data_IF_482854648790
#
_entry.id   IF_482854648790
#
_cell.length_a   1.000
_cell.length_b   1.000
_cell.length_c   1.000
_cell.angle_alpha   90.00
_cell.angle_beta   90.00
_cell.angle_gamma   90.00
#
_symmetry.space_group_name_H-M   'P 1'
#
loop_
_entity.id
_entity.type
_entity.pdbx_description
1 polymer ?
#
# COMPACT_ATOMS: atom_id res chain seq x y z
N UNK A 1 2.54 -8.46 -4.96
CA UNK A 1 2.60 -7.36 -7.00
C UNK A 1 3.13 -6.07 -7.12
N UNK A 2 4.02 -5.71 -6.02
CA UNK A 2 4.22 -4.28 -5.96
C UNK A 2 4.01 -3.30 -7.34
N UNK A 3 3.56 -1.88 -6.72
CA UNK A 3 4.42 -0.84 -8.00
C UNK A 3 5.17 -0.46 -7.76
N UNK A 4 6.09 -0.21 -6.35
CA UNK A 4 7.18 -0.09 -6.32
C UNK A 4 8.61 -0.68 -6.59
N UNK A 5 9.35 0.21 -6.83
CA UNK A 5 10.73 -0.63 -6.85
C UNK A 5 11.76 0.58 -6.47
N UNK A 6 13.27 0.31 -5.96
CA UNK A 6 14.07 1.06 -6.36
C UNK A 6 15.33 1.02 -7.16
N UNK A 7 15.71 1.79 -7.81
CA UNK A 7 17.00 1.98 -8.82
C UNK A 7 18.30 1.29 -8.74
N UNK A 8 18.62 0.50 -8.72
CA UNK A 8 19.54 -0.75 -8.38
C UNK A 8 21.13 0.54 -8.80
N UNK A 9 21.70 0.98 -7.97
CA UNK A 9 22.89 1.69 -7.80
C UNK A 9 22.41 3.51 -7.40
N UNK A 10 21.59 3.93 -7.35
CA UNK A 10 20.78 5.13 -7.21
C UNK A 10 19.80 5.03 -5.61
N UNK A 11 19.92 3.77 -5.81
CA UNK A 11 18.61 4.06 -4.64
C UNK A 11 17.19 4.99 -4.68
N UNK A 12 17.02 5.74 -6.41
CA UNK A 12 16.23 6.07 -6.43
C UNK A 12 14.59 5.38 -6.38
N UNK A 13 13.50 5.97 -5.95
CA UNK A 13 12.18 5.21 -6.01
C UNK A 13 11.60 5.52 -7.60
N UNK A 14 11.56 3.97 -8.26
CA UNK A 14 10.10 4.06 -9.10
C UNK A 14 9.15 3.52 -8.75
N UNK A 15 8.25 4.34 -9.43
CA UNK A 15 6.99 4.40 -9.33
C UNK A 15 6.31 3.62 -10.83
N UNK A 16 6.07 2.43 -10.42
CA UNK A 16 5.75 1.73 -11.87
C UNK A 16 4.53 2.45 -12.50
N UNK A 17 3.67 3.27 -11.95
CA UNK A 17 2.25 3.45 -12.51
C UNK A 17 2.00 4.66 -12.91
N UNK A 18 3.49 5.20 -13.09
CA UNK A 18 3.98 6.98 -13.66
C UNK A 18 4.60 6.71 -14.98
N UNK A 19 4.34 5.44 -15.57
CA UNK A 19 5.43 5.36 -16.80
C UNK A 19 4.52 4.14 -17.32
N UNK A 20 4.41 5.15 -18.88
CA UNK A 20 3.03 4.69 -19.71
C UNK A 20 3.56 2.98 -20.00
N UNK A 21 5.00 3.02 -20.52
CA UNK A 21 5.53 2.13 -21.29
C UNK A 21 6.82 1.35 -20.68
N UNK A 22 6.58 0.88 -19.58
CA UNK A 22 7.47 0.68 -18.52
C UNK A 22 8.83 -0.35 -18.98
N UNK A 23 8.32 -0.92 -20.37
CA UNK A 23 9.21 -2.36 -20.65
C UNK A 23 10.48 -1.30 -21.51
N UNK A 24 9.85 -0.41 -22.53
CA UNK A 24 10.60 0.82 -23.41
C UNK A 24 11.85 1.18 -21.96
N UNK A 25 11.64 1.45 -21.07
CA UNK A 25 12.40 2.60 -20.10
C UNK A 25 12.77 2.06 -19.10
N UNK A 26 12.36 0.67 -18.60
CA UNK A 26 13.12 0.17 -17.74
C UNK A 26 13.98 -1.51 -18.20
N UNK A 27 15.15 -1.01 -17.63
CA UNK A 27 16.08 -2.67 -18.04
C UNK A 27 15.78 -3.72 -17.44
N UNK A 28 16.10 -4.64 -17.98
CA UNK A 28 16.14 -5.93 -17.18
C UNK A 28 17.08 -5.62 -15.71
N UNK A 29 16.95 -6.07 -14.63
CA UNK A 29 17.68 -6.25 -13.60
C UNK A 29 17.96 -4.65 -12.98
N UNK A 30 17.76 -3.38 -13.76
CA UNK A 30 17.76 -2.17 -13.43
C UNK A 30 17.13 -1.39 -12.05
N UNK A 31 16.18 -2.66 -11.88
CA UNK A 31 14.99 -2.57 -10.51
C UNK A 31 15.25 -3.54 -9.68
N UNK A 32 15.20 -3.32 -8.15
CA UNK A 32 15.08 -4.10 -6.84
C UNK A 32 14.07 -3.72 -6.13
N UNK A 33 13.74 -4.74 -5.33
CA UNK A 33 12.82 -4.68 -4.23
C UNK A 33 13.35 -3.02 -3.38
N UNK A 34 12.44 -2.50 -2.80
CA UNK A 34 12.71 -1.56 -1.65
C UNK A 34 12.96 -2.14 -0.67
N UNK A 35 12.69 -3.38 -0.17
CA UNK A 35 13.22 -3.97 1.24
C UNK A 35 14.52 -4.95 1.63
N UNK A 36 14.29 -5.34 0.52
CA UNK A 36 15.26 -6.92 0.12
C UNK A 36 16.52 -7.03 -0.96
N UNK A 37 16.60 -5.87 -1.31
CA UNK A 37 17.05 -5.63 -2.49
C UNK A 37 17.23 -6.92 -3.61
N UNK A 38 16.76 -7.61 -3.84
CA UNK A 38 16.80 -8.22 -4.84
C UNK A 38 16.05 -8.18 -5.95
N UNK A 39 16.57 -8.50 -7.25
CA UNK A 39 16.35 -8.16 -8.60
C UNK A 39 14.75 -7.79 -8.87
N UNK A 40 13.84 -7.75 -9.52
CA UNK A 40 12.74 -7.43 -9.86
C UNK A 40 12.45 -7.57 -11.19
N UNK A 41 11.28 -8.18 -11.58
CA UNK A 41 11.24 -8.10 -13.06
C UNK A 41 10.01 -7.24 -13.08
N UNK A 42 10.16 -6.34 -14.63
CA UNK A 42 8.72 -5.94 -14.83
C UNK A 42 7.67 -6.75 -15.43
N UNK A 43 6.42 -6.29 -14.84
CA UNK A 43 5.53 -6.51 -15.68
C UNK A 43 4.25 -6.03 -15.76
N UNK A 44 4.37 -5.67 -17.42
CA UNK A 44 3.58 -4.82 -17.92
C UNK A 44 3.01 -5.34 -19.11
N UNK A 45 1.59 -5.29 -19.12
CA UNK A 45 0.58 -6.40 -20.17
C UNK A 45 -0.14 -5.55 -20.18
N UNK A 46 -1.08 -6.08 -21.17
CA UNK A 46 -2.02 -5.04 -21.70
C UNK A 46 -3.99 -5.68 -20.47
N UNK A 47 -3.68 -6.59 -19.71
CA UNK A 47 -4.87 -6.89 -19.40
C UNK A 47 -4.63 -6.70 -17.57
N UNK A 48 -3.77 -6.51 -17.25
CA UNK A 48 -2.97 -5.96 -16.06
C UNK A 48 -2.31 -5.11 -15.05
N UNK A 49 -2.66 -4.41 -14.09
CA UNK A 49 -2.18 -3.24 -14.08
C UNK A 49 -0.44 -3.41 -13.74
N UNK A 50 0.28 -2.66 -14.37
CA UNK A 50 1.76 -2.99 -14.36
C UNK A 50 2.39 -2.72 -13.23
N UNK A 51 2.97 -3.74 -12.67
CA UNK A 51 3.53 -3.89 -11.57
C UNK A 51 4.65 -4.66 -11.51
N UNK A 52 5.81 -4.54 -10.26
CA UNK A 52 7.33 -5.39 -10.32
C UNK A 52 6.57 -6.62 -9.39
N UNK A 53 7.80 -7.67 -9.94
CA UNK A 53 7.48 -9.15 -9.29
C UNK A 53 8.84 -9.70 -8.45
N UNK A 54 8.79 -10.02 -7.53
CA UNK A 54 9.90 -11.04 -7.33
C UNK A 54 10.45 -12.47 -7.97
N UNK A 55 11.32 -12.49 -8.47
CA UNK A 55 11.88 -13.78 -8.75
C UNK A 55 11.64 -15.19 -7.64
N UNK A 56 10.97 -15.78 -7.47
CA UNK A 56 9.78 -16.30 -6.18
C UNK A 56 10.01 -15.70 -5.09
N UNK A 57 10.21 -15.62 -3.69
CA UNK A 57 9.34 -15.12 -2.48
C UNK A 57 10.58 -13.60 -2.17
N UNK A 58 9.76 -12.78 -2.25
CA UNK A 58 10.73 -11.66 -0.78
C UNK A 58 11.33 -12.34 0.34
N UNK A 59 12.70 -11.79 0.79
CA UNK A 59 13.30 -12.16 1.74
C UNK A 59 13.75 -10.91 2.58
N UNK A 60 12.77 -10.13 2.70
CA UNK A 60 12.56 -9.61 3.83
C UNK A 60 11.61 -9.87 5.15
N UNK A 61 11.80 -9.37 6.22
CA UNK A 61 11.47 -9.20 7.66
C UNK A 61 10.27 -8.47 8.02
N UNK A 62 9.91 -7.35 6.49
CA UNK A 62 8.75 -6.75 6.21
C UNK A 62 7.51 -7.77 6.26
N UNK A 63 6.64 -7.44 7.08
CA UNK A 63 5.27 -8.05 7.34
C UNK A 63 4.82 -7.38 5.82
N UNK A 64 4.65 -8.18 4.78
CA UNK A 64 3.77 -7.69 3.59
C UNK A 64 2.57 -9.02 3.26
N UNK A 65 1.41 -8.53 2.46
CA UNK A 65 0.41 -9.43 2.44
C UNK A 65 0.85 -10.22 0.52
N UNK A 66 0.34 -10.92 0.65
CA UNK A 66 0.68 -11.13 -1.51
C UNK A 66 -0.99 -10.19 -1.67
N UNK A 67 -0.30 -9.54 -2.59
CA UNK A 67 -1.09 -8.84 -3.49
C UNK A 67 -1.69 -9.33 -4.29
N UNK A 68 -3.32 -8.94 -4.58
CA UNK A 68 -4.08 -9.56 -5.47
C UNK A 68 -3.94 -8.43 -6.46
N UNK A 69 -4.91 -8.44 -7.53
CA UNK A 69 -4.98 -7.88 -8.50
C UNK A 69 -6.03 -7.02 -7.99
N UNK A 70 -7.19 -7.29 -7.23
CA UNK A 70 -8.72 -6.64 -6.46
C UNK A 70 -7.47 -5.75 -5.76
N UNK A 71 -6.55 -6.18 -4.58
CA UNK A 71 -5.82 -4.79 -3.73
C UNK A 71 -5.20 -3.89 -4.36
N UNK A 72 -4.44 -4.08 -5.67
CA UNK A 72 -3.87 -3.01 -6.64
C UNK A 72 -4.85 -1.99 -7.12
N UNK A 73 -5.81 -2.43 -7.54
CA UNK A 73 -7.12 -1.59 -8.08
C UNK A 73 -7.55 -0.76 -6.66
N UNK A 74 -7.99 -1.58 -5.41
CA UNK A 74 -8.61 -0.47 -4.43
C UNK A 74 -7.29 0.70 -3.98
N UNK A 75 -6.13 0.15 -3.91
CA UNK A 75 -5.22 1.19 -3.63
C UNK A 75 -4.99 2.39 -4.98
N UNK A 76 -4.80 1.85 -6.34
CA UNK A 76 -5.27 2.86 -6.85
C UNK A 76 -6.36 3.73 -7.15
N UNK A 77 -7.62 3.34 -6.79
CA UNK A 77 -9.20 3.81 -6.68
C UNK A 77 -8.78 4.95 -5.50
N UNK A 78 -8.05 4.44 -4.12
CA UNK A 78 -8.10 5.21 -2.99
C UNK A 78 -7.19 6.34 -3.12
N UNK A 79 -5.81 6.32 -3.90
CA UNK A 79 -5.05 7.09 -4.36
C UNK A 79 -5.63 8.22 -5.18
N UNK A 80 -6.19 8.17 -6.19
CA UNK A 80 -7.32 8.82 -7.37
C UNK A 80 -8.01 9.68 -6.57
N UNK A 81 -9.03 9.10 -5.86
CA UNK A 81 -10.34 9.67 -5.36
C UNK A 81 -10.69 10.54 -3.94
N UNK A 82 -8.69 9.94 -2.86
CA UNK A 82 -9.22 10.55 -1.37
C UNK A 82 -8.84 12.13 -1.71
N UNK A 83 -8.03 12.85 -2.61
CA UNK A 83 -7.73 14.33 -2.91
C UNK A 83 -9.42 14.71 -4.07
N UNK A 84 -9.96 14.10 -4.59
CA UNK A 84 -10.58 14.76 -4.97
C UNK A 84 -12.42 14.86 -3.71
N UNK A 85 -12.45 13.82 -2.91
CA UNK A 85 -13.22 13.79 -2.04
C UNK A 85 -13.47 14.12 -1.03
N UNK A 86 -12.30 14.36 -0.47
CA UNK A 86 -11.79 15.15 0.68
C UNK A 86 -10.38 16.41 0.87
N UNK A 87 -11.29 17.70 0.78
CA UNK A 87 -10.63 18.46 1.06
C UNK A 87 -9.21 18.87 1.15
N UNK A 88 -9.02 18.21 2.57
CA UNK A 88 -8.16 18.10 3.51
C UNK A 88 -6.78 17.29 2.53
N UNK A 89 -7.38 16.91 1.73
CA UNK A 89 -6.14 15.55 1.26
C UNK A 89 -5.52 16.70 -0.11
N UNK A 90 -5.82 17.80 -0.38
CA UNK A 90 -5.65 18.53 -1.38
C UNK A 90 -4.89 18.82 -1.93
N UNK A 91 -3.69 19.29 -0.61
CA UNK A 91 -2.57 19.54 -0.80
C UNK A 91 -1.44 18.50 -0.36
N UNK A 92 -1.82 17.05 -0.35
CA UNK A 92 -1.15 16.18 0.32
C UNK A 92 -0.36 15.32 -0.34
N UNK A 93 1.09 14.56 -0.24
CA UNK A 93 1.95 13.68 -0.99
C UNK A 93 0.57 12.36 -0.56
N UNK A 94 0.78 11.82 -1.77
CA UNK A 94 0.36 10.22 -1.59
C UNK A 94 1.62 9.42 -2.28
N UNK A 95 1.96 8.41 -1.23
CA UNK A 95 2.89 7.42 -1.90
C UNK A 95 2.46 5.92 -1.61
N UNK A 96 2.47 4.97 -2.95
CA UNK A 96 1.90 3.79 -2.69
C UNK A 96 3.21 2.73 -2.24
N UNK A 97 3.30 2.10 -1.55
CA UNK A 97 3.80 1.18 -0.49
C UNK A 97 5.08 1.78 0.16
N UNK A 98 5.08 2.31 0.92
CA UNK A 98 6.10 3.14 1.58
C UNK A 98 6.16 2.26 2.92
N UNK A 99 7.79 1.87 2.83
CA UNK A 99 8.28 1.15 4.02
C UNK A 99 8.30 1.71 5.33
N UNK A 100 8.00 1.31 6.35
CA UNK A 100 7.97 1.86 7.20
C UNK A 100 9.36 1.05 8.08
N UNK A 101 10.55 1.37 8.69
CA UNK A 101 11.30 0.45 9.18
C UNK A 101 11.48 0.05 10.37
N UNK A 102 11.07 1.16 11.26
CA UNK A 102 10.93 1.25 12.59
C UNK A 102 10.16 0.21 13.15
N UNK A 103 8.95 -0.07 12.47
CA UNK A 103 7.95 -1.37 12.61
C UNK A 103 8.12 -2.48 11.42
N UNK A 104 8.60 -2.25 10.75
CA UNK A 104 9.04 -3.36 9.46
C UNK A 104 7.47 -3.64 9.00
N UNK A 105 7.02 -2.31 8.75
CA UNK A 105 5.85 -2.26 8.00
C UNK A 105 5.69 -2.11 6.74
N UNK A 106 5.29 -2.04 5.95
CA UNK A 106 4.74 -1.63 4.14
C UNK A 106 3.66 -0.87 4.33
N UNK A 107 3.54 0.30 4.34
CA UNK A 107 1.87 1.14 4.22
C UNK A 107 1.19 0.87 2.89
N UNK A 108 -0.02 0.84 2.33
CA UNK A 108 -0.19 0.37 1.48
C UNK A 108 -0.52 1.97 0.66
N UNK A 109 -1.08 2.50 1.27
CA UNK A 109 -0.84 4.51 0.65
C UNK A 109 -0.47 5.26 2.01
N UNK A 110 0.66 5.89 1.82
CA UNK A 110 1.01 6.65 3.10
C UNK A 110 1.36 8.35 2.88
N UNK A 111 0.02 8.97 2.81
CA UNK A 111 -0.77 9.98 3.07
C UNK A 111 0.81 10.88 4.31
N UNK A 112 0.83 12.43 3.34
CA UNK A 112 1.90 13.53 4.38
C UNK A 112 1.23 14.48 4.06
N UNK A 113 0.92 14.86 4.84
CA UNK A 113 0.22 16.21 4.91
C UNK A 113 1.60 17.64 4.91
N UNK A 114 0.95 18.91 4.26
CA UNK A 114 1.92 20.17 4.62
C UNK A 114 2.74 20.10 5.86
N UNK A 115 2.02 19.59 6.50
CA UNK A 115 2.41 20.42 8.65
C UNK A 115 3.40 19.28 9.17
N UNK A 116 3.65 17.71 8.22
CA UNK A 116 4.51 16.90 8.06
C UNK A 116 3.64 15.78 8.92
N UNK A 117 2.21 16.00 9.24
CA UNK A 117 1.55 14.77 10.09
C UNK A 117 1.27 13.14 8.75
N UNK A 118 1.59 12.16 9.31
CA UNK A 118 1.40 11.14 8.24
C UNK A 118 0.32 10.18 8.40
N UNK A 119 -0.70 9.51 7.62
CA UNK A 119 -1.42 8.39 7.67
C UNK A 119 -0.99 7.60 6.83
N UNK A 120 -0.97 5.86 7.20
CA UNK A 120 -1.66 4.89 5.92
C UNK A 120 -2.90 4.54 5.86
N UNK A 121 -3.15 4.83 4.90
CA UNK A 121 -4.77 4.32 4.47
C UNK A 121 -4.17 2.50 4.16
N UNK A 122 -4.51 1.49 5.07
CA UNK A 122 -4.39 0.32 4.99
C UNK A 122 -5.52 -0.35 4.01
N UNK A 123 -5.26 -1.16 3.07
CA UNK A 123 -6.46 -1.87 2.41
C UNK A 123 -6.37 -2.93 2.82
N UNK A 124 -7.49 -3.93 3.86
CA UNK A 124 -7.83 -5.17 3.84
C UNK A 124 -8.90 -5.85 3.22
N UNK A 125 -8.64 -6.56 2.23
CA UNK A 125 -9.70 -7.55 1.65
C UNK A 125 -9.98 -8.83 1.83
N UNK A 126 -8.34 -9.46 2.58
CA UNK A 126 -8.79 -10.47 3.11
C UNK A 126 -9.25 -10.73 4.78
N UNK A 127 -9.49 -12.02 5.12
CA UNK A 127 -10.01 -12.03 6.60
C UNK A 127 -9.19 -11.59 7.21
N UNK A 128 -9.23 -10.88 8.41
CA UNK A 128 -8.34 -10.08 9.79
C UNK A 128 -8.75 -10.25 10.86
N UNK A 129 -8.49 -10.98 11.90
CA UNK A 129 -8.89 -10.83 13.50
C UNK A 129 -9.08 -9.54 13.87
N UNK A 130 -9.67 -8.98 15.09
CA UNK A 130 -9.26 -7.79 15.50
C UNK A 130 -8.46 -7.65 16.16
N UNK A 131 -7.64 -8.65 16.92
CA UNK A 131 -6.26 -8.58 17.25
C UNK A 131 -5.03 -8.01 16.67
N UNK A 132 -5.68 -8.87 15.22
CA UNK A 132 -4.27 -8.36 14.04
C UNK A 132 -4.74 -7.08 13.61
N UNK A 133 -5.83 -6.68 13.66
CA UNK A 133 -6.18 -5.02 13.03
C UNK A 133 -5.33 -4.09 14.34
N UNK A 134 -5.46 -4.53 15.80
CA UNK A 134 -4.82 -3.84 16.74
C UNK A 134 -3.42 -4.05 16.77
N UNK A 135 -2.78 -4.81 16.51
CA UNK A 135 -0.92 -4.78 16.29
C UNK A 135 -1.00 -3.87 15.58
N UNK A 136 -1.46 -4.53 14.32
CA UNK A 136 -0.77 -3.66 12.85
C UNK A 136 -1.05 -1.83 13.62
N UNK A 137 -2.28 -1.66 14.08
CA UNK A 137 -2.75 -0.15 14.16
C UNK A 137 -1.56 0.42 15.57
N UNK A 138 -1.00 -0.06 16.07
CA UNK A 138 -0.01 -0.17 17.25
C UNK A 138 0.98 -0.09 16.51
N UNK A 139 1.45 -0.52 15.67
CA UNK A 139 2.79 -0.92 15.03
C UNK A 139 2.93 0.96 14.29
N UNK A 140 1.74 1.50 13.58
CA UNK A 140 1.67 2.58 12.99
C UNK A 140 1.83 4.05 13.84
N UNK A 141 1.38 3.34 14.61
CA UNK A 141 1.22 4.49 16.05
C UNK A 141 2.50 4.20 16.89
N UNK A 142 3.46 3.43 16.83
CA UNK A 142 5.08 3.90 17.60
C UNK A 142 5.53 4.41 16.46
N UNK A 143 5.56 4.31 15.35
CA UNK A 143 6.02 5.02 14.29
C UNK A 143 5.53 6.35 13.91
N UNK A 144 4.45 6.85 14.67
CA UNK A 144 3.94 8.76 14.48
C UNK A 144 3.27 8.71 13.28
N UNK A 145 2.56 7.43 12.99
CA UNK A 145 1.74 7.37 12.10
C UNK A 145 0.47 6.91 12.44
N UNK A 146 -0.75 7.75 11.79
CA UNK A 146 -1.71 7.24 12.04
C UNK A 146 -2.53 6.24 11.22
N UNK A 147 -3.71 5.72 11.23
CA UNK A 147 -3.80 4.52 10.53
C UNK A 147 -5.53 4.94 10.16
N UNK A 148 -5.88 4.41 8.46
CA UNK A 148 -7.19 4.37 8.11
C UNK A 148 -7.47 2.61 7.44
N UNK A 149 -8.42 2.13 7.86
CA UNK A 149 -8.68 1.22 7.62
C UNK A 149 -9.56 1.02 6.31
N UNK A 150 -9.73 0.50 5.64
CA UNK A 150 -10.38 0.04 4.24
C UNK A 150 -11.17 -1.12 4.27
N UNK A 151 -12.08 -1.79 4.71
CA UNK A 151 -12.49 -3.05 4.72
C UNK A 151 -13.29 -3.58 3.90
N UNK A 152 -12.34 -4.77 3.20
CA UNK A 152 -13.25 -5.21 1.76
C UNK A 152 -14.27 -6.76 2.36
N UNK A 153 -15.27 -7.08 1.70
CA UNK A 153 -16.27 -7.86 2.23
C UNK A 153 -15.81 -8.89 3.26
N UNK A 154 -14.13 -9.80 2.99
CA UNK A 154 -14.17 -10.70 3.88
C UNK A 154 -13.63 -9.96 5.11
N UNK A 155 -12.79 -8.88 4.80
CA UNK A 155 -12.45 -8.00 6.58
C UNK A 155 -13.62 -7.56 7.29
N UNK A 156 -14.67 -7.36 6.69
CA UNK A 156 -15.93 -5.94 7.16
C UNK A 156 -16.62 -7.44 8.23
N UNK A 157 -16.18 -7.64 8.87
CA UNK A 157 -16.97 -8.25 10.00
C UNK A 157 -17.61 -7.61 11.19
N UNK A 158 -18.94 -7.88 11.76
CA UNK A 158 -19.37 -7.23 12.48
C UNK A 158 -18.01 -7.13 13.87
N UNK A 159 -17.25 -7.66 13.98
CA UNK A 159 -16.33 -7.22 14.83
C UNK A 159 -15.24 -6.31 14.80
N UNK A 160 -14.82 -6.79 13.74
CA UNK A 160 -14.43 -5.67 13.09
C UNK A 160 -14.56 -4.05 13.30
N UNK A 161 -16.18 -4.30 12.51
CA UNK A 161 -16.92 -2.92 12.26
C UNK A 161 -16.98 -2.43 13.69
N UNK A 162 -17.29 -2.90 14.63
CA UNK A 162 -17.17 -2.54 15.99
C UNK A 162 -15.75 -1.82 16.58
N UNK A 163 -14.67 -2.54 16.41
CA UNK A 163 -13.98 -2.18 17.23
C UNK A 163 -13.02 -1.18 16.12
N UNK A 164 -13.43 -1.39 15.40
CA UNK A 164 -13.14 0.26 14.03
C UNK A 164 -13.98 1.67 15.26
N UNK A 165 -15.45 0.99 14.82
CA UNK A 165 -15.94 2.52 15.97
C UNK A 165 -15.92 2.51 17.00
N UNK A 166 -15.34 1.75 17.85
CA UNK A 166 -15.02 1.81 19.19
C UNK A 166 -13.38 2.58 19.17
N UNK A 167 -12.79 2.60 18.48
CA UNK A 167 -10.88 2.76 18.48
C UNK A 167 -10.94 4.14 17.33
N UNK A 168 -11.37 4.41 16.45
CA UNK A 168 -11.78 5.11 15.32
C UNK A 168 -13.06 6.66 15.61
N UNK A 169 -14.19 6.02 16.10
CA UNK A 169 -15.03 6.62 15.42
C UNK A 169 -16.07 6.17 14.44
N UNK A 170 -15.46 5.43 13.10
CA UNK A 170 -16.10 5.42 12.02
C UNK A 170 -15.69 3.83 11.93
N UNK A 171 -16.48 2.94 10.57
CA UNK A 171 -15.84 1.97 9.67
C UNK A 171 -16.22 2.67 8.22
N UNK A 172 -15.03 1.94 7.15
CA UNK A 172 -14.85 2.45 6.00
C UNK A 172 -15.03 0.91 5.35
N UNK A 173 -16.17 1.02 4.52
CA UNK A 173 -16.24 -0.52 3.83
C UNK A 173 -15.65 -0.33 2.64
N UNK A 174 -15.03 -1.08 1.87
CA UNK A 174 -14.88 -1.16 0.15
C UNK A 174 -15.25 -1.99 -0.42
N UNK A 175 -16.67 -1.73 -1.42
CA UNK A 175 -17.18 -2.38 -2.17
C UNK A 175 -16.97 -2.28 -3.86
N UNK A 176 -16.62 -3.43 -4.15
CA UNK A 176 -16.23 -3.41 -5.71
C UNK A 176 -17.87 -3.75 -6.38
N UNK A 177 -18.42 -2.79 -7.40
CA UNK A 177 -19.14 -3.28 -7.75
C UNK A 177 -18.78 -3.62 -9.24
N UNK A 178 -19.46 -5.11 -9.09
CA UNK A 178 -18.73 -6.20 -10.60
C UNK A 178 -19.41 -6.01 -11.90
#
# INVERSE_FOLDING_TARGET
MPFIAKRRGTGERVDITLIENPRAVLKQGECICQVCDRPMIVKAGLVRQHHFAHVGRCHSDYQSHPESPAHQDAKRFLAANLREQFREYANTTIEYEVPIPEVKRIADLLVTFPTGWRVAHEVQLASITTEQLQERTNDYTLAGIDVVWWLGKSADTPANREWCRSTFGYTLSLTFQQ
#
